data_IF_217948369793
#
_entry.id   IF_217948369793
#
_cell.length_a   1.000
_cell.length_b   1.000
_cell.length_c   1.000
_cell.angle_alpha   90.00
_cell.angle_beta   90.00
_cell.angle_gamma   90.00
#
_symmetry.space_group_name_H-M   'P 1'
#
loop_
_entity.id
_entity.type
_entity.pdbx_description
1 polymer ?
#
# COMPACT_ATOMS: atom_id res chain seq x y z
N UNK A 1 -15.83 -8.66 -1.72
CA UNK A 1 -15.12 -6.63 -2.52
C UNK A 1 -13.54 -6.65 -1.71
N UNK A 2 -12.41 -6.47 -2.81
CA UNK A 2 -11.15 -6.42 -1.76
C UNK A 2 -11.20 -4.91 -1.42
N UNK A 3 -10.39 -4.49 0.30
CA UNK A 3 -10.24 -3.66 0.57
C UNK A 3 -8.65 -3.33 0.56
N UNK A 4 -8.24 -2.13 -0.13
CA UNK A 4 -7.07 -2.39 -0.02
C UNK A 4 -6.32 -0.79 0.94
N UNK A 5 -5.28 -0.72 1.46
CA UNK A 5 -5.42 0.49 2.07
C UNK A 5 -3.24 0.38 1.95
N UNK A 6 -3.29 1.66 1.09
CA UNK A 6 -1.88 2.33 0.92
C UNK A 6 -1.24 2.82 2.21
N UNK A 7 -0.22 2.66 2.73
CA UNK A 7 0.30 3.32 3.97
C UNK A 7 1.21 4.44 3.40
N UNK A 8 1.24 5.33 3.25
CA UNK A 8 2.60 6.49 3.16
C UNK A 8 2.93 7.35 3.88
N UNK A 9 3.78 8.29 3.52
CA UNK A 9 4.57 8.87 4.87
C UNK A 9 4.74 10.45 3.95
N UNK A 10 4.90 11.61 4.17
CA UNK A 10 5.40 12.59 3.73
C UNK A 10 6.39 12.27 3.08
N UNK A 11 7.41 13.01 2.36
CA UNK A 11 8.78 13.03 1.24
C UNK A 11 9.01 11.64 0.72
N UNK A 12 8.12 10.91 0.65
CA UNK A 12 8.18 9.42 0.56
C UNK A 12 8.15 9.33 -0.86
N UNK A 13 9.44 8.99 -1.63
CA UNK A 13 9.57 8.73 -3.26
C UNK A 13 8.97 7.26 -3.51
N UNK A 14 8.93 6.50 -2.50
CA UNK A 14 8.68 5.19 -3.05
C UNK A 14 7.33 4.90 -3.06
N UNK A 15 6.37 5.90 -2.09
CA UNK A 15 5.40 5.60 -1.92
C UNK A 15 4.44 6.19 -2.91
N UNK A 16 4.77 7.58 -3.92
CA UNK A 16 4.76 7.89 -4.89
C UNK A 16 4.64 6.86 -5.59
N UNK A 17 5.59 6.39 -5.93
CA UNK A 17 5.70 5.20 -7.15
C UNK A 17 4.39 4.14 -7.04
N UNK A 18 4.13 3.76 -5.65
CA UNK A 18 3.15 2.86 -5.28
C UNK A 18 2.15 3.48 -5.62
N UNK A 19 1.84 4.85 -5.16
CA UNK A 19 0.60 5.20 -5.87
C UNK A 19 -0.17 5.38 -7.28
N UNK A 20 1.06 5.86 -8.03
CA UNK A 20 1.24 5.98 -8.98
C UNK A 20 0.85 4.63 -9.77
N UNK A 21 1.43 3.59 -9.42
CA UNK A 21 1.05 2.10 -9.63
C UNK A 21 -0.20 1.72 -9.39
N UNK A 22 -0.54 1.92 -8.45
CA UNK A 22 -1.77 1.33 -8.32
C UNK A 22 -2.85 2.22 -8.84
N UNK A 23 -2.81 3.58 -9.25
CA UNK A 23 -3.50 4.25 -10.07
C UNK A 23 -3.80 4.09 -11.63
N UNK A 24 -2.67 3.75 -12.24
CA UNK A 24 -1.83 2.85 -12.97
C UNK A 24 -3.20 1.79 -13.47
N UNK A 25 -2.65 0.54 -12.11
CA UNK A 25 -3.50 -0.49 -12.52
C UNK A 25 -5.24 -0.10 -12.35
N UNK A 26 -5.76 0.61 -11.96
CA UNK A 26 -7.12 0.80 -11.80
C UNK A 26 -7.43 0.38 -10.52
N UNK A 27 -6.39 -0.06 -9.40
CA UNK A 27 -7.13 -0.35 -8.51
C UNK A 27 -7.91 0.74 -7.34
N UNK A 28 -8.68 0.92 -6.61
CA UNK A 28 -9.50 1.39 -5.72
C UNK A 28 -8.59 0.82 -4.51
N UNK A 29 -8.44 2.19 -3.88
CA UNK A 29 -7.57 1.84 -2.89
C UNK A 29 -7.62 3.37 -1.18
N UNK A 30 -7.94 3.02 -0.11
CA UNK A 30 -7.43 4.25 0.50
C UNK A 30 -6.11 3.91 1.16
N UNK A 31 -5.74 5.75 0.92
CA UNK A 31 -4.34 5.89 1.33
C UNK A 31 -4.66 6.82 3.16
N UNK A 32 -3.56 6.31 3.51
CA UNK A 32 -3.58 6.78 4.81
C UNK A 32 -2.45 6.99 5.13
N UNK A 33 -1.88 8.31 5.62
CA UNK A 33 -0.58 8.93 5.87
C UNK A 33 -0.91 8.69 7.32
N UNK A 34 0.67 7.80 7.44
CA UNK A 34 1.30 7.79 9.24
C UNK A 34 1.99 9.08 9.70
N UNK A 35 2.37 10.24 8.61
CA UNK A 35 2.68 11.27 9.42
C UNK A 35 2.00 11.59 10.65
N UNK A 36 2.90 11.87 11.55
CA UNK A 36 2.55 12.25 13.25
C UNK A 36 1.13 11.82 13.57
N UNK A 37 1.02 10.35 13.32
CA UNK A 37 0.32 9.35 14.17
C UNK A 37 1.45 8.20 15.04
N UNK A 38 1.78 8.24 15.93
CA UNK A 38 2.56 7.37 16.62
C UNK A 38 2.40 5.83 16.60
N UNK A 39 1.27 5.71 16.85
CA UNK A 39 1.45 3.93 16.37
C UNK A 39 1.76 3.42 14.88
N UNK A 40 0.85 4.09 14.06
CA UNK A 40 1.12 4.00 12.73
C UNK A 40 2.84 4.43 12.50
N UNK A 41 3.31 5.28 12.68
CA UNK A 41 5.00 5.72 12.80
C UNK A 41 5.49 4.28 12.89
N UNK A 42 5.39 4.03 14.37
CA UNK A 42 6.05 2.93 14.91
C UNK A 42 5.55 1.28 13.94
N UNK A 43 4.55 1.23 13.15
CA UNK A 43 4.23 0.40 12.94
C UNK A 43 4.62 -0.16 11.53
N UNK A 44 4.40 0.97 10.75
CA UNK A 44 4.93 1.03 9.28
C UNK A 44 6.11 2.34 8.80
N UNK A 45 6.71 3.05 9.53
CA UNK A 45 7.55 3.33 9.16
C UNK A 45 8.95 3.24 8.06
N UNK A 46 9.18 1.80 8.96
CA UNK A 46 10.52 1.23 8.19
C UNK A 46 10.05 0.31 7.42
N UNK A 47 8.65 0.15 6.91
CA UNK A 47 8.37 -0.89 5.89
C UNK A 47 7.67 0.28 4.71
N UNK A 48 7.85 1.17 4.50
CA UNK A 48 7.00 2.13 3.28
C UNK A 48 7.67 2.24 2.31
N UNK A 49 6.53 1.91 1.13
CA UNK A 49 5.02 2.08 0.98
C UNK A 49 4.75 0.44 1.97
N UNK A 50 3.51 0.57 2.70
CA UNK A 50 3.40 -0.65 2.94
C UNK A 50 1.52 -0.79 2.42
N UNK A 51 1.51 -2.09 1.55
CA UNK A 51 0.31 -2.21 0.69
C UNK A 51 -0.58 -3.56 2.14
N UNK A 52 -1.97 -3.35 2.36
CA UNK A 52 -2.16 -3.81 3.13
C UNK A 52 -4.04 -4.26 2.20
N UNK A 53 -3.79 -5.79 1.47
CA UNK A 53 -5.25 -5.99 1.46
C UNK A 53 -6.23 -6.95 2.45
N UNK A 54 -7.10 -6.86 2.82
CA UNK A 54 -8.03 -7.14 3.31
C UNK A 54 -7.59 -7.39 4.93
N UNK A 55 -7.05 -6.35 5.34
CA UNK A 55 -6.39 -6.73 6.60
C UNK A 55 -4.92 -6.81 6.64
N UNK A 56 -4.25 -7.70 5.63
CA UNK A 56 -3.07 -8.30 5.83
C UNK A 56 -2.29 -7.87 5.08
N UNK A 57 -0.80 -7.56 5.77
CA UNK A 57 0.05 -7.12 4.92
C UNK A 57 0.48 -7.86 3.87
N UNK A 58 0.40 -7.08 2.19
CA UNK A 58 0.54 -7.61 1.31
C UNK A 58 1.86 -7.73 0.67
N UNK A 59 2.17 -6.36 0.80
CA UNK A 59 3.36 -6.08 -0.02
C UNK A 59 4.25 -4.52 0.83
N UNK A 60 5.62 -4.54 0.74
CA UNK A 60 6.30 -3.32 1.22
C UNK A 60 7.42 -3.21 0.66
N UNK A 61 7.94 -2.21 -0.04
CA UNK A 61 9.05 -1.24 -0.30
C UNK A 61 8.67 -1.38 -2.05
N UNK A 62 8.16 -2.39 -2.24
CA UNK A 62 7.83 -2.28 -3.79
C UNK A 62 6.90 -2.86 -4.18
N UNK A 63 6.00 -2.97 -5.24
CA UNK A 63 4.74 -3.50 -5.25
C UNK A 63 5.16 -4.34 -7.03
N UNK A 64 4.83 -5.39 -7.29
CA UNK A 64 5.60 -6.39 -8.16
C UNK A 64 4.13 -6.29 -8.99
N UNK A 65 4.07 -6.05 -10.04
CA UNK A 65 2.69 -5.56 -11.00
C UNK A 65 1.78 -7.25 -11.15
N UNK A 66 2.54 -7.96 -11.41
CA UNK A 66 1.85 -9.74 -11.19
C UNK A 66 1.62 -10.39 -10.01
N UNK A 67 2.60 -9.95 -9.07
CA UNK A 67 1.88 -10.48 -7.81
C UNK A 67 0.68 -9.82 -7.49
N UNK A 68 0.60 -8.56 -7.62
CA UNK A 68 -0.54 -7.88 -7.15
C UNK A 68 -1.08 -8.35 -7.98
N UNK A 69 -1.97 -8.25 -9.15
CA UNK A 69 -2.42 -8.41 -9.80
C UNK A 69 -3.05 -10.15 -9.29
N UNK A 70 -2.10 -11.02 -9.63
CA UNK A 70 -2.88 -12.70 -8.70
C UNK A 70 -3.44 -12.39 -6.75
N UNK A 71 -2.96 -11.34 -6.55
CA UNK A 71 -3.20 -11.22 -4.70
C UNK A 71 -4.90 -10.78 -5.26
N UNK A 72 -4.72 -9.58 -6.23
CA UNK A 72 -6.43 -9.18 -6.60
C UNK A 72 -7.01 -10.20 -6.73
N UNK A 73 -6.61 -10.79 -7.81
CA UNK A 73 -8.02 -11.65 -8.59
C UNK A 73 -8.29 -12.70 -7.41
N UNK A 74 -7.28 -13.26 -6.43
CA UNK A 74 -7.68 -14.22 -5.73
C UNK A 74 -7.90 -13.99 -4.51
N UNK A 75 -8.47 -12.62 -4.25
CA UNK A 75 -9.35 -12.09 -2.95
C UNK A 75 -10.66 -11.50 -3.55
N UNK A 76 -10.52 -11.82 -4.83
CA UNK A 76 -12.12 -11.06 -5.67
C UNK A 76 -13.36 -12.32 -5.88
#
# INVERSE_FOLDING_TARGET
MVRVALYTASGCHLCQQARSLLDAEGVTYREVDITGVPEFEAAYREWLPVVEIDGERAFVYRIPVDALRRKLTAQS
#
